data_IF_358587219654
#
_entry.id   IF_358587219654
#
_cell.length_a   1.000
_cell.length_b   1.000
_cell.length_c   1.000
_cell.angle_alpha   90.00
_cell.angle_beta   90.00
_cell.angle_gamma   90.00
#
_symmetry.space_group_name_H-M   'P 1'
#
loop_
_entity.id
_entity.type
_entity.pdbx_description
1 polymer ?
#
# COMPACT_ATOMS: atom_id res chain seq x y z
N UNK A 1 9.67 9.43 -8.63
CA UNK A 1 8.60 8.73 -7.98
C UNK A 1 9.82 8.05 -6.64
N UNK A 2 9.38 8.14 -5.14
CA UNK A 2 9.95 8.08 -4.20
C UNK A 2 9.77 6.49 -3.71
N UNK A 3 10.40 5.54 -4.19
CA UNK A 3 10.51 4.10 -3.39
C UNK A 3 11.21 4.28 -2.33
N UNK A 4 10.14 4.47 -1.18
CA UNK A 4 10.66 4.15 0.26
C UNK A 4 10.94 2.68 0.48
N UNK A 5 12.21 2.26 0.42
CA UNK A 5 12.44 1.04 0.86
C UNK A 5 12.62 0.95 2.00
N UNK A 6 11.41 0.54 3.04
CA UNK A 6 11.29 -0.15 4.07
C UNK A 6 11.50 -1.54 4.31
N UNK A 7 12.40 -1.95 4.95
CA UNK A 7 12.78 -3.29 5.69
C UNK A 7 10.90 -3.80 6.18
N UNK A 8 10.30 -3.83 5.52
CA UNK A 8 9.15 -4.83 6.27
C UNK A 8 9.45 -6.15 6.97
N UNK A 9 10.67 -5.67 8.10
CA UNK A 9 11.37 -6.99 9.00
C UNK A 9 10.23 -6.60 10.26
N UNK A 10 9.15 -6.71 10.26
CA UNK A 10 8.23 -6.66 11.62
C UNK A 10 6.87 -5.58 11.50
N UNK A 11 6.53 -6.06 10.34
CA UNK A 11 5.08 -4.86 10.13
C UNK A 11 4.05 -5.98 9.93
N UNK A 12 2.69 -6.18 10.67
CA UNK A 12 1.93 -7.18 10.97
C UNK A 12 0.79 -7.16 10.36
N UNK A 13 1.12 -5.79 9.08
CA UNK A 13 0.46 -5.20 7.93
C UNK A 13 0.33 -6.77 6.89
N UNK A 14 -0.59 -7.13 6.29
CA UNK A 14 -0.61 -8.11 5.47
C UNK A 14 0.44 -7.88 4.19
N UNK A 15 0.47 -8.30 3.32
CA UNK A 15 1.34 -8.38 2.12
C UNK A 15 0.29 -9.07 0.92
N UNK A 16 0.51 -8.43 -0.22
CA UNK A 16 -0.60 -9.22 -1.57
C UNK A 16 0.35 -9.04 -2.43
N UNK A 17 0.19 -9.98 -3.51
CA UNK A 17 0.61 -10.22 -4.70
C UNK A 17 -0.12 -9.79 -5.72
N UNK A 18 -1.29 -9.54 -5.43
CA UNK A 18 -2.11 -8.91 -6.27
C UNK A 18 -3.09 -7.80 -5.43
N UNK A 19 -3.42 -6.82 -6.50
CA UNK A 19 -4.39 -5.83 -5.53
C UNK A 19 -5.12 -5.91 -5.36
N UNK A 20 -6.14 -5.86 -4.11
CA UNK A 20 -7.25 -5.96 -3.71
C UNK A 20 -8.18 -4.79 -4.75
N UNK A 21 -8.98 -4.68 -5.23
CA UNK A 21 -10.11 -3.85 -5.86
C UNK A 21 -10.44 -2.86 -4.56
N UNK A 22 -10.80 -3.19 -3.50
CA UNK A 22 -11.17 -2.32 -2.14
C UNK A 22 -9.85 -1.26 -2.36
N UNK A 23 -8.56 -1.62 -2.15
CA UNK A 23 -7.67 -1.60 -1.83
C UNK A 23 -6.98 -0.15 -2.72
N UNK A 24 -6.43 1.02 -2.64
CA UNK A 24 -6.33 2.11 -3.16
C UNK A 24 -4.14 2.12 -2.68
N UNK A 25 -3.60 2.33 -4.25
CA UNK A 25 -2.17 2.60 -3.70
C UNK A 25 -2.19 4.81 -3.63
N UNK A 26 -0.96 4.73 -3.56
CA UNK A 26 -0.72 6.01 -2.87
C UNK A 26 -1.25 7.35 -3.93
N UNK A 27 -1.04 6.94 -5.26
CA UNK A 27 -1.21 7.43 -6.72
C UNK A 27 -2.79 7.15 -6.94
N UNK A 28 -3.75 6.43 -6.20
CA UNK A 28 -4.83 6.64 -6.59
C UNK A 28 -5.53 7.43 -5.43
N UNK A 29 -5.23 7.87 -4.61
CA UNK A 29 -5.58 8.38 -3.48
C UNK A 29 -6.03 10.00 -3.70
N UNK A 30 -6.78 10.56 -4.12
CA UNK A 30 -7.50 12.02 -4.41
C UNK A 30 -6.49 12.71 -3.59
N UNK A 31 -6.14 13.67 -4.16
CA UNK A 31 -5.34 15.01 -3.96
C UNK A 31 -4.12 14.78 -3.01
N UNK A 32 -3.79 13.29 -3.08
CA UNK A 32 -2.65 12.71 -1.60
C UNK A 32 -3.09 12.79 -0.63
N UNK A 33 -4.15 13.20 -0.41
CA UNK A 33 -4.74 13.44 1.14
C UNK A 33 -4.70 12.40 1.84
N UNK A 34 -3.86 11.86 2.57
CA UNK A 34 -4.38 10.84 3.31
C UNK A 34 -4.39 10.70 4.85
N UNK A 35 -5.24 12.03 5.32
CA UNK A 35 -5.99 12.56 6.33
C UNK A 35 -7.07 11.23 6.39
N UNK A 36 -7.92 11.10 5.68
CA UNK A 36 -9.15 9.97 5.33
C UNK A 36 -8.57 8.99 4.83
N UNK A 37 -7.21 8.19 4.80
CA UNK A 37 -6.77 6.83 4.65
C UNK A 37 -5.58 5.81 5.43
N UNK A 38 -6.17 5.09 5.78
CA UNK A 38 -5.16 4.06 6.31
C UNK A 38 -4.52 2.96 5.56
N UNK A 39 -2.92 3.16 6.31
CA UNK A 39 -2.63 2.10 5.28
C UNK A 39 -2.43 0.51 6.07
N UNK A 40 -3.13 -0.31 5.12
CA UNK A 40 -3.08 -1.63 6.08
C UNK A 40 -2.87 -2.75 5.32
N UNK A 41 -2.08 -2.75 4.44
CA UNK A 41 -1.45 -3.53 3.67
C UNK A 41 0.01 -3.12 3.10
N UNK A 42 0.63 -3.80 1.68
CA UNK A 42 1.41 -4.09 1.29
C UNK A 42 1.07 -5.29 -0.28
N UNK A 43 1.56 -4.03 -1.46
CA UNK A 43 1.64 -4.52 -2.70
C UNK A 43 2.76 -5.04 -3.06
N UNK A 44 3.35 -6.61 -3.12
CA UNK A 44 4.27 -6.70 -3.69
C UNK A 44 4.68 -6.41 -4.77
N UNK A 45 5.59 -6.25 -5.62
CA UNK A 45 5.96 -5.92 -7.00
C UNK A 45 7.29 -6.24 -7.29
N UNK A 46 7.46 -6.45 -8.47
CA UNK A 46 9.00 -7.26 -8.84
C UNK A 46 9.45 -5.99 -9.73
N UNK A 47 10.05 -5.34 -9.78
CA UNK A 47 10.70 -4.90 -10.66
C UNK A 47 12.41 -4.58 -10.98
N UNK A 48 12.81 -5.10 -12.27
CA UNK A 48 14.22 -5.15 -12.46
C UNK A 48 14.81 -6.92 -11.74
N UNK A 49 13.85 -7.48 -10.90
CA UNK A 49 14.23 -8.81 -10.06
C UNK A 49 14.33 -8.07 -8.57
N UNK A 50 13.92 -6.94 -8.12
CA UNK A 50 13.83 -6.50 -7.07
C UNK A 50 12.68 -6.80 -6.65
N UNK A 51 12.25 -6.95 -5.32
CA UNK A 51 11.11 -7.01 -4.86
C UNK A 51 11.16 -5.98 -4.26
N UNK A 52 10.30 -5.14 -4.44
CA UNK A 52 9.58 -3.81 -3.92
C UNK A 52 8.02 -3.79 -3.11
N UNK A 53 7.78 -3.08 -2.19
CA UNK A 53 6.48 -3.02 -1.58
C UNK A 53 6.09 -1.67 -1.64
N UNK A 54 5.07 -1.21 -2.55
CA UNK A 54 3.75 -0.38 -2.21
C UNK A 54 2.78 -0.32 -1.35
N UNK A 55 2.91 0.49 -0.03
CA UNK A 55 1.82 0.54 0.43
C UNK A 55 0.29 0.90 -0.11
N UNK A 56 -0.70 -0.01 0.54
CA UNK A 56 -2.38 0.17 0.04
C UNK A 56 -2.98 0.83 1.37
N UNK A 57 -3.85 1.47 1.28
CA UNK A 57 -4.42 2.23 1.52
C UNK A 57 -5.85 2.22 1.77
N UNK A 58 -6.93 1.95 2.20
CA UNK A 58 -8.25 2.21 2.59
C UNK A 58 -8.90 3.32 3.26
N UNK A 59 -9.98 3.45 2.84
CA UNK A 59 -10.83 5.10 3.08
C UNK A 59 -11.27 4.74 4.99
N UNK A 60 -10.69 5.07 5.43
CA UNK A 60 -10.79 5.17 7.42
C UNK A 60 -12.91 5.49 7.07
N UNK A 61 -12.99 4.27 7.85
CA UNK A 61 -14.39 4.19 7.74
C UNK A 61 -15.35 3.40 6.64
N UNK A 62 -15.14 2.99 5.89
CA UNK A 62 -15.12 1.44 4.95
C UNK A 62 -15.53 -0.22 6.09
N UNK A 63 -14.89 0.20 6.81
CA UNK A 63 -15.14 -1.18 7.31
C UNK A 63 -16.79 -1.26 7.69
N UNK A 64 -17.10 -1.88 6.57
CA UNK A 64 -18.43 -2.31 7.24
C UNK A 64 -18.27 -4.22 6.89
#
# INVERSE_FOLDING_TARGET
MFYQYFEIVGSEKPIYQVKPEAYLLYEEVPDGDLIEYEEIAYLETIENGTKLYEPLYVREGDYE
#
